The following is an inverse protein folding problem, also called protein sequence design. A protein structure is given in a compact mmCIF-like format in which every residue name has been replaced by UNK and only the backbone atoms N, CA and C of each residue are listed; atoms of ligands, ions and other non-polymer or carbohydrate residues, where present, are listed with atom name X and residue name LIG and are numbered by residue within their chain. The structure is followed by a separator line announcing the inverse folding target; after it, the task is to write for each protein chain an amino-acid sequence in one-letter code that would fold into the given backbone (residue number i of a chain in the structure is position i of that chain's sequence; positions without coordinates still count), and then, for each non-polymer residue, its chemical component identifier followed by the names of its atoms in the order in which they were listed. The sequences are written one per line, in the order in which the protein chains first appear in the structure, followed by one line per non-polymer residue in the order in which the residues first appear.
data_IF_480205078259
#
_entry.id   IF_480205078259
#
_cell.length_a   1.000
_cell.length_b   1.000
_cell.length_c   1.000
_cell.angle_alpha   90.00
_cell.angle_beta   90.00
_cell.angle_gamma   90.00
#
_symmetry.space_group_name_H-M   'P 1'
#
loop_
_entity.id
_entity.type
_entity.pdbx_description
1 polymer ?
#
# COMPACT_ATOMS: atom_id res chain seq x y z
N UNK A 1 -30.80 -14.18 -5.32
CA UNK A 1 -29.77 -13.69 -6.25
C UNK A 1 -28.07 -14.28 -5.56
N UNK A 2 -27.47 -14.54 -6.20
CA UNK A 2 -26.04 -14.56 -5.48
C UNK A 2 -25.32 -13.13 -5.26
N UNK A 3 -24.12 -12.84 -4.12
CA UNK A 3 -23.79 -11.80 -3.73
C UNK A 3 -22.86 -11.42 -4.89
N UNK A 4 -22.24 -10.55 -5.09
CA UNK A 4 -21.65 -9.84 -6.10
C UNK A 4 -20.24 -10.79 -5.94
N UNK A 5 -19.69 -10.87 -4.53
CA UNK A 5 -18.16 -11.33 -4.39
C UNK A 5 -18.71 -12.79 -4.89
N UNK A 6 -19.56 -13.63 -4.64
CA UNK A 6 -19.72 -14.82 -4.97
C UNK A 6 -19.63 -15.48 -6.26
N UNK A 7 -19.91 -14.05 -6.82
CA UNK A 7 -20.15 -14.45 -8.57
C UNK A 7 -19.12 -14.53 -8.99
N UNK A 8 -18.00 -13.11 -8.73
CA UNK A 8 -16.55 -12.95 -8.77
C UNK A 8 -15.23 -14.28 -8.64
N UNK A 9 -16.15 -14.69 -7.30
CA UNK A 9 -15.11 -16.55 -6.37
C UNK A 9 -15.87 -17.22 -7.56
N UNK A 10 -16.98 -17.56 -7.95
CA UNK A 10 -17.13 -18.63 -8.72
C UNK A 10 -16.58 -18.10 -10.15
N UNK A 11 -16.72 -17.15 -10.61
CA UNK A 11 -15.46 -17.06 -12.21
C UNK A 11 -14.04 -17.29 -11.88
N UNK A 12 -13.53 -16.71 -11.12
CA UNK A 12 -12.14 -16.98 -10.53
C UNK A 12 -11.96 -18.74 -10.64
N UNK A 13 -12.58 -19.48 -9.72
CA UNK A 13 -12.32 -20.97 -9.69
C UNK A 13 -12.81 -21.58 -10.80
N UNK A 14 -13.71 -20.62 -11.52
CA UNK A 14 -14.34 -21.60 -13.15
C UNK A 14 -12.49 -21.04 -13.93
N UNK A 15 -11.78 -19.83 -13.96
CA UNK A 15 -10.70 -19.83 -14.49
C UNK A 15 -9.42 -20.72 -14.12
N UNK A 16 -9.01 -21.20 -12.29
CA UNK A 16 -8.08 -21.91 -12.02
C UNK A 16 -8.59 -23.24 -12.16
N UNK A 17 -9.52 -23.61 -12.11
CA UNK A 17 -9.81 -25.18 -12.42
C UNK A 17 -9.67 -25.84 -14.32
N UNK A 18 -9.90 -24.52 -15.31
CA UNK A 18 -9.82 -24.98 -16.48
C UNK A 18 -8.57 -24.35 -17.71
N UNK A 19 -7.93 -23.32 -16.83
CA UNK A 19 -6.77 -22.79 -17.65
C UNK A 19 -5.95 -23.75 -17.61
N UNK A 20 -5.16 -23.69 -18.47
CA UNK A 20 -3.85 -24.14 -18.60
C UNK A 20 -2.59 -23.48 -19.31
N UNK A 21 -1.52 -23.78 -19.41
CA UNK A 21 -0.13 -23.26 -19.41
C UNK A 21 -0.53 -22.41 -20.88
N UNK A 22 -1.06 -23.02 -21.83
CA UNK A 22 -1.60 -22.45 -22.74
C UNK A 22 -2.40 -20.86 -22.81
N UNK A 23 -2.94 -20.54 -22.00
CA UNK A 23 -4.08 -19.60 -21.85
C UNK A 23 -3.39 -18.16 -21.50
N UNK A 24 -4.20 -17.28 -21.81
CA UNK A 24 -4.30 -16.16 -21.55
C UNK A 24 -5.22 -15.71 -20.16
N UNK A 25 -5.00 -14.99 -19.48
CA UNK A 25 -5.34 -15.37 -18.15
C UNK A 25 -5.56 -13.77 -17.40
N UNK A 26 -6.78 -12.94 -17.93
CA UNK A 26 -6.49 -11.37 -17.14
C UNK A 26 -8.00 -11.39 -16.04
N UNK A 27 -7.14 -10.55 -15.08
CA UNK A 27 -7.76 -10.73 -14.00
C UNK A 27 -7.80 -8.76 -13.12
N UNK A 28 -8.89 -8.25 -13.10
CA UNK A 28 -8.99 -7.07 -12.53
C UNK A 28 -9.56 -7.06 -11.01
N UNK A 29 -8.97 -6.33 -10.13
CA UNK A 29 -9.31 -6.20 -8.83
C UNK A 29 -9.87 -7.38 -7.96
N UNK A 30 -9.28 -8.23 -7.97
CA UNK A 30 -9.81 -9.52 -7.47
C UNK A 30 -9.89 -9.63 -5.86
N UNK A 31 -10.97 -9.88 -4.92
CA UNK A 31 -10.59 -9.69 -3.73
C UNK A 31 -11.44 -8.59 -2.78
N UNK A 32 -11.80 -7.46 -3.97
CA UNK A 32 -12.31 -6.06 -3.33
C UNK A 32 -14.00 -6.33 -2.72
N UNK A 33 -14.29 -6.89 -2.84
CA UNK A 33 -15.95 -7.79 -2.65
C UNK A 33 -16.03 -8.04 -1.26
N UNK A 34 -14.82 -8.11 -0.53
CA UNK A 34 -14.48 -9.01 1.00
C UNK A 34 -13.51 -8.17 2.00
N UNK A 35 -13.23 -8.19 3.09
CA UNK A 35 -12.53 -7.85 3.84
C UNK A 35 -10.83 -7.59 3.53
N UNK A 36 -10.16 -6.41 3.80
CA UNK A 36 -9.27 -6.09 3.46
C UNK A 36 -8.04 -7.54 3.48
N UNK A 37 -8.24 -7.94 4.70
CA UNK A 37 -7.07 -9.09 4.99
C UNK A 37 -7.74 -10.61 3.77
N UNK A 38 -8.77 -10.83 3.77
CA UNK A 38 -8.96 -11.58 3.44
C UNK A 38 -8.69 -11.55 1.39
N UNK A 39 -8.96 -10.31 1.20
CA UNK A 39 -8.81 -9.77 -0.02
C UNK A 39 -7.27 -10.10 -0.56
N UNK A 40 -6.71 -9.43 0.23
CA UNK A 40 -5.31 -9.76 -0.11
C UNK A 40 -4.65 -11.03 -0.03
N UNK A 41 -5.09 -11.84 0.87
CA UNK A 41 -4.61 -12.79 1.35
C UNK A 41 -5.31 -14.06 -0.30
N UNK A 42 -6.92 -13.88 -0.71
CA UNK A 42 -7.03 -14.66 -2.06
C UNK A 42 -6.32 -14.03 -2.89
N UNK A 43 -6.33 -12.83 -3.65
CA UNK A 43 -5.90 -12.35 -4.31
C UNK A 43 -3.94 -12.97 -4.53
N UNK A 44 -3.47 -12.86 -3.68
CA UNK A 44 -1.81 -13.39 -3.03
C UNK A 44 -1.82 -14.57 -3.74
N UNK A 45 -2.72 -15.71 -3.11
CA UNK A 45 -2.63 -16.77 -3.39
C UNK A 45 -2.93 -17.48 -4.78
N UNK A 46 -3.67 -16.51 -5.17
CA UNK A 46 -4.65 -16.77 -6.89
C UNK A 46 -3.14 -17.05 -7.59
N UNK A 47 -2.59 -15.42 -7.25
CA UNK A 47 -0.80 -15.03 -7.89
C UNK A 47 -0.09 -16.39 -8.53
N UNK A 48 0.24 -16.80 -6.65
CA UNK A 48 1.00 -17.51 -7.10
C UNK A 48 0.44 -19.47 -7.27
N UNK A 49 -0.82 -19.53 -7.07
CA UNK A 49 -1.40 -20.79 -8.18
C UNK A 49 -1.19 -20.69 -10.04
N UNK A 50 -1.36 -19.53 -10.19
CA UNK A 50 -1.54 -18.87 -11.56
C UNK A 50 0.15 -18.95 -12.12
N UNK A 51 1.11 -18.67 -11.20
CA UNK A 51 2.79 -18.75 -11.41
C UNK A 51 3.26 -20.13 -11.58
N UNK A 52 2.86 -20.94 -10.40
CA UNK A 52 3.21 -22.21 -9.86
C UNK A 52 2.95 -23.53 -10.32
N UNK A 53 1.35 -23.69 -10.46
CA UNK A 53 0.23 -24.70 -11.01
C UNK A 53 0.32 -24.48 -12.72
N UNK A 54 -0.49 -23.57 -12.55
CA UNK A 54 -0.92 -22.52 -14.11
C UNK A 54 -0.40 -22.27 -15.20
N UNK A 55 0.97 -22.04 -14.70
CA UNK A 55 2.13 -21.42 -15.44
C UNK A 55 1.48 -20.90 -16.64
N UNK A 56 0.10 -19.94 -16.96
CA UNK A 56 -0.36 -19.43 -17.78
C UNK A 56 0.28 -17.76 -18.11
N UNK A 57 0.28 -17.53 -19.35
CA UNK A 57 -0.07 -15.54 -19.11
C UNK A 57 -1.13 -15.28 -18.25
N UNK A 58 -0.53 -14.37 -17.71
CA UNK A 58 -1.49 -13.73 -16.94
C UNK A 58 -1.21 -12.21 -16.57
N UNK A 59 -2.15 -11.42 -16.92
CA UNK A 59 -2.57 -10.28 -16.65
C UNK A 59 -3.58 -9.80 -15.34
N UNK A 60 -2.64 -9.35 -14.22
CA UNK A 60 -3.76 -9.08 -12.75
C UNK A 60 -3.27 -7.74 -12.58
N UNK A 61 -4.54 -6.87 -12.77
CA UNK A 61 -4.94 -5.31 -12.82
C UNK A 61 -5.26 -5.35 -10.66
N UNK A 62 -4.38 -4.53 -9.72
CA UNK A 62 -4.73 -4.79 -8.33
C UNK A 62 -4.56 -3.67 -7.41
N UNK A 63 -4.89 -3.34 -6.89
CA UNK A 63 -4.57 -2.18 -6.06
C UNK A 63 -4.12 -2.16 -4.60
N UNK A 64 -3.78 -3.81 -4.47
CA UNK A 64 -3.18 -4.18 -3.32
C UNK A 64 -1.85 -4.12 -3.67
N UNK A 65 -0.74 -3.36 -2.71
CA UNK A 65 0.52 -2.79 -3.10
C UNK A 65 0.94 -4.11 -2.21
N UNK A 66 0.58 -4.45 -1.63
CA UNK A 66 1.55 -6.15 -1.02
C UNK A 66 1.58 -6.91 -2.37
N UNK A 67 0.98 -7.05 -3.12
CA UNK A 67 1.18 -8.04 -3.94
C UNK A 67 2.41 -7.82 -5.07
N UNK A 68 3.11 -6.77 -4.86
CA UNK A 68 4.23 -5.70 -5.24
C UNK A 68 5.44 -6.39 -5.22
N UNK A 69 5.23 -7.36 -3.67
CA UNK A 69 6.57 -8.20 -3.41
C UNK A 69 6.80 -10.09 -3.67
N UNK A 70 5.89 -10.01 -4.64
CA UNK A 70 5.48 -10.97 -5.13
C UNK A 70 6.60 -11.20 -6.32
N UNK A 71 6.87 -9.63 -7.08
CA UNK A 71 8.11 -9.49 -7.92
C UNK A 71 9.66 -9.95 -7.73
N UNK A 72 9.54 -9.75 -6.12
CA UNK A 72 10.82 -9.60 -5.63
C UNK A 72 10.93 -10.93 -5.03
N UNK A 73 10.19 -11.74 -4.79
CA UNK A 73 9.88 -13.49 -4.79
C UNK A 73 10.29 -14.05 -5.79
N UNK A 74 9.29 -13.80 -6.41
CA UNK A 74 9.40 -14.72 -8.12
C UNK A 74 10.43 -13.59 -9.44
N UNK A 75 11.22 -13.39 -9.35
CA UNK A 75 11.77 -12.10 -10.01
C UNK A 75 12.09 -12.88 -11.68
N UNK A 76 11.96 -14.07 -12.08
CA UNK A 76 12.15 -14.96 -12.96
C UNK A 76 10.44 -14.39 -13.41
N UNK A 77 9.75 -14.84 -12.81
CA UNK A 77 8.01 -15.40 -13.29
C UNK A 77 7.17 -13.98 -13.41
N UNK A 78 7.15 -13.02 -12.27
CA UNK A 78 6.17 -12.10 -12.07
C UNK A 78 7.25 -10.84 -12.40
N UNK A 79 6.34 -10.09 -12.78
CA UNK A 79 7.03 -8.42 -12.94
C UNK A 79 5.86 -7.15 -12.73
N UNK A 80 6.37 -6.88 -11.66
CA UNK A 80 5.81 -4.95 -11.73
C UNK A 80 5.62 -3.95 -12.91
N UNK A 81 4.31 -3.70 -13.34
CA UNK A 81 3.99 -3.11 -14.31
C UNK A 81 2.92 -1.95 -13.23
N UNK A 82 3.85 -0.49 -13.43
CA UNK A 82 2.59 0.47 -13.54
C UNK A 82 1.78 1.60 -14.62
N UNK A 83 0.81 2.41 -14.82
CA UNK A 83 0.41 3.16 -15.43
C UNK A 83 1.10 4.24 -15.01
N UNK A 84 1.52 5.02 -15.93
CA UNK A 84 2.32 6.10 -15.87
C UNK A 84 1.87 7.46 -15.52
N UNK A 85 1.79 7.98 -14.91
CA UNK A 85 1.35 9.74 -14.00
C UNK A 85 2.41 10.50 -13.41
N UNK A 86 2.52 11.87 -14.45
CA UNK A 86 3.10 12.54 -14.16
C UNK A 86 2.03 14.21 -13.47
N UNK A 87 2.78 14.95 -12.53
CA UNK A 87 2.80 15.99 -11.92
C UNK A 87 3.07 17.09 -12.64
N UNK A 88 2.07 18.01 -12.96
CA UNK A 88 2.19 18.96 -13.88
C UNK A 88 1.65 20.18 -13.24
N UNK A 89 2.10 21.27 -12.20
CA UNK A 89 1.29 22.41 -11.79
C UNK A 89 -0.13 22.11 -10.57
N UNK A 90 0.17 21.14 -9.90
CA UNK A 90 -0.60 20.34 -9.01
C UNK A 90 -1.70 19.93 -10.09
N UNK A 91 -1.63 19.43 -11.19
CA UNK A 91 -2.52 18.56 -12.02
C UNK A 91 -2.03 17.28 -11.94
N UNK A 92 -2.86 16.24 -12.46
CA UNK A 92 -2.15 15.17 -12.62
C UNK A 92 -2.47 14.63 -14.04
N UNK A 93 -1.76 14.09 -14.58
CA UNK A 93 -1.85 13.75 -16.42
C UNK A 93 -1.96 12.58 -15.98
N UNK A 94 -2.55 11.29 -16.86
CA UNK A 94 -2.51 10.43 -16.86
C UNK A 94 -1.62 10.03 -18.43
N UNK A 95 -1.08 9.22 -18.32
CA UNK A 95 0.09 9.08 -19.91
C UNK A 95 -0.45 8.03 -20.48
N UNK A 96 -1.61 7.54 -19.67
CA UNK A 96 -2.30 6.02 -20.29
C UNK A 96 -0.66 5.02 -20.87
N UNK A 97 0.45 4.54 -20.22
CA UNK A 97 1.57 4.58 -20.65
C UNK A 97 1.71 3.15 -19.64
N UNK A 98 2.17 1.98 -19.94
CA UNK A 98 2.20 0.85 -19.21
C UNK A 98 3.97 0.87 -18.74
N UNK A 99 4.63 1.24 -17.71
CA UNK A 99 6.14 1.33 -17.25
C UNK A 99 6.26 -0.03 -16.45
N UNK A 100 8.04 -0.34 -16.17
CA UNK A 100 8.25 -1.40 -15.20
C UNK A 100 8.15 -0.61 -14.00
N UNK A 101 8.02 -1.40 -12.73
CA UNK A 101 7.95 -0.97 -11.69
C UNK A 101 6.63 -0.81 -10.78
N UNK A 102 6.39 -0.56 -9.40
CA UNK A 102 5.48 -0.16 -8.98
C UNK A 102 4.93 1.06 -8.67
N UNK A 103 3.56 1.15 -8.79
CA UNK A 103 3.26 2.86 -8.06
C UNK A 103 4.00 3.04 -6.84
N UNK A 104 4.09 4.31 -6.82
CA UNK A 104 4.92 4.64 -6.04
C UNK A 104 3.69 5.80 -4.70
N UNK A 105 2.58 5.75 -5.31
CA UNK A 105 1.91 6.94 -4.68
C UNK A 105 0.19 6.36 -4.86
N UNK A 106 -0.27 6.64 -4.17
CA UNK A 106 -1.99 6.48 -4.20
C UNK A 106 -2.84 8.12 -4.84
N UNK A 107 -3.13 8.05 -5.74
CA UNK A 107 -3.87 9.04 -6.21
C UNK A 107 -5.12 9.53 -6.22
N UNK A 108 -5.88 8.95 -4.84
CA UNK A 108 -7.32 8.71 -4.71
C UNK A 108 -8.08 10.47 -4.52
N UNK A 109 -6.98 10.93 -3.80
CA UNK A 109 -7.85 12.52 -3.87
C UNK A 109 -7.51 13.28 -5.01
N UNK A 110 -6.32 13.13 -5.35
CA UNK A 110 -6.28 14.07 -6.71
C UNK A 110 -6.89 13.71 -7.90
N UNK A 111 -7.57 12.17 -8.02
CA UNK A 111 -8.60 12.27 -9.13
C UNK A 111 -9.97 12.38 -8.59
N UNK A 112 -10.06 12.64 -7.27
CA UNK A 112 -11.33 13.08 -6.21
C UNK A 112 -11.55 14.46 -7.04
N UNK A 113 -10.57 14.98 -6.66
CA UNK A 113 -10.00 16.53 -7.59
C UNK A 113 -10.84 17.14 -8.55
N UNK A 114 -10.14 16.08 -9.42
CA UNK A 114 -10.11 16.42 -11.33
C UNK A 114 -12.02 15.55 -11.59
N UNK A 115 -12.57 15.03 -10.71
CA UNK A 115 -13.72 14.75 -10.74
C UNK A 115 -14.91 15.53 -10.24
N UNK A 116 -14.05 16.99 -9.45
CA UNK A 116 -14.77 18.15 -9.08
C UNK A 116 -15.57 18.02 -7.31
N UNK A 117 -14.70 17.19 -6.68
CA UNK A 117 -15.27 17.13 -5.40
C UNK A 117 -14.78 18.68 -4.85
N UNK A 118 -15.75 18.67 -4.03
CA UNK A 118 -15.55 20.38 -3.21
C UNK A 118 -14.25 20.44 -2.67
N UNK A 119 -13.44 21.31 -2.83
CA UNK A 119 -12.16 21.78 -1.99
C UNK A 119 -12.39 21.12 -0.51
N UNK A 120 -12.95 21.82 -0.14
CA UNK A 120 -13.33 21.67 1.65
C UNK A 120 -13.57 20.15 2.03
N UNK A 121 -14.24 19.18 1.06
CA UNK A 121 -14.18 17.28 0.94
C UNK A 121 -12.66 16.79 0.84
N UNK A 122 -12.16 17.65 -0.24
CA UNK A 122 -10.74 17.24 -0.05
C UNK A 122 -9.63 17.35 0.70
N UNK A 123 -9.87 18.64 1.77
CA UNK A 123 -8.51 19.49 2.50
C UNK A 123 -9.30 18.17 4.02
N UNK A 124 -10.75 17.81 3.96
CA UNK A 124 -11.09 17.19 5.41
C UNK A 124 -10.43 15.59 4.83
N UNK A 125 -10.36 15.11 3.77
CA UNK A 125 -9.67 13.85 3.26
C UNK A 125 -8.46 13.72 3.35
N UNK A 126 -7.39 14.49 2.66
CA UNK A 126 -6.42 14.94 3.44
C UNK A 126 -5.60 14.78 5.21
N UNK A 127 -6.58 15.62 5.65
CA UNK A 127 -6.69 15.13 7.17
C UNK A 127 -5.91 14.06 7.58
N UNK A 128 -7.87 13.20 7.01
CA UNK A 128 -8.20 11.61 7.75
C UNK A 128 -6.99 11.04 7.18
N UNK A 129 -6.49 11.14 5.82
CA UNK A 129 -5.32 10.33 5.45
C UNK A 129 -3.86 10.82 6.13
N UNK A 130 -3.56 11.25 6.63
CA UNK A 130 -2.26 11.87 7.28
C UNK A 130 -2.61 11.04 8.86
N UNK A 131 -3.96 11.10 9.04
CA UNK A 131 -4.46 10.32 10.65
C UNK A 131 -4.18 8.74 10.47
N UNK A 132 -4.66 8.45 9.49
CA UNK A 132 -5.00 6.88 9.16
C UNK A 132 -3.12 6.47 9.12
N UNK A 133 -2.07 7.36 8.32
CA UNK A 133 -1.10 6.76 7.75
C UNK A 133 0.27 6.99 9.09
N UNK A 134 -0.48 7.91 9.83
CA UNK A 134 0.45 7.92 11.40
C UNK A 134 0.07 7.19 12.60
N UNK A 135 -1.12 6.28 11.83
CA UNK A 135 -1.50 4.76 12.67
C UNK A 135 -2.35 5.77 13.88
N UNK A 136 -2.84 6.47 14.00
CA UNK A 136 -3.85 7.64 14.49
C UNK A 136 -5.06 6.70 14.42
N UNK A 137 -6.30 6.25 15.02
CA UNK A 137 -7.19 5.46 15.12
C UNK A 137 -8.53 6.60 15.20
N UNK A 138 -8.74 6.72 13.57
CA UNK A 138 -9.75 7.51 13.41
C UNK A 138 -11.01 7.61 13.59
N UNK A 139 -11.94 6.43 14.55
CA UNK A 139 -12.94 6.47 14.62
C UNK A 139 -13.19 6.76 16.05
N UNK A 140 -12.39 7.38 17.02
CA UNK A 140 -13.10 7.91 17.76
C UNK A 140 -13.11 9.48 17.63
N UNK A 141 -13.60 10.07 16.38
CA UNK A 141 -13.57 11.52 16.61
C UNK A 141 -15.67 11.71 16.12
N UNK A 142 -16.13 10.79 15.96
CA UNK A 142 -17.75 10.39 15.80
C UNK A 142 -18.03 11.61 16.77
N UNK A 143 -17.54 11.85 17.93
CA UNK A 143 -18.47 12.21 19.45
C UNK A 143 -17.34 13.32 19.34
N UNK A 144 -17.24 14.14 18.57
CA UNK A 144 -16.68 15.97 18.64
C UNK A 144 -17.58 16.44 17.87
N UNK A 145 -19.08 17.08 18.07
CA UNK A 145 -19.55 18.76 18.18
C UNK A 145 -19.04 19.52 17.12
N UNK A 146 -19.98 19.36 15.61
CA UNK A 146 -20.15 20.81 14.89
C UNK A 146 -19.90 22.15 15.83
N UNK A 147 -18.68 23.07 15.56
CA UNK A 147 -17.79 24.16 16.49
C UNK A 147 -17.14 24.67 15.44
N UNK A 148 -17.25 25.99 14.73
CA UNK A 148 -17.09 26.94 14.09
C UNK A 148 -15.90 27.74 14.42
N UNK A 149 -14.71 27.84 13.42
CA UNK A 149 -13.28 28.66 13.59
C UNK A 149 -12.68 28.79 12.24
N UNK A 150 -12.30 29.92 12.08
CA UNK A 150 -11.30 30.23 10.78
C UNK A 150 -9.63 30.30 11.19
N UNK A 151 -9.01 29.45 10.28
CA UNK A 151 -8.14 30.57 9.36
C UNK A 151 -6.69 30.13 9.30
N UNK A 152 -6.31 30.52 8.08
CA UNK A 152 -4.78 30.13 7.30
C UNK A 152 -3.74 29.89 8.30
N UNK A 153 -2.74 29.34 7.52
CA UNK A 153 -2.20 29.37 6.07
C UNK A 153 -0.89 28.28 5.97
N UNK A 154 -0.67 28.76 4.59
CA UNK A 154 -0.03 26.91 4.21
C UNK A 154 1.82 26.96 4.10
N UNK A 155 2.40 25.86 4.57
CA UNK A 155 3.89 25.74 3.88
C UNK A 155 4.17 24.39 3.64
N UNK A 156 4.69 23.89 2.70
CA UNK A 156 5.46 23.22 1.82
C UNK A 156 5.21 21.60 2.24
N UNK A 157 5.53 20.89 1.29
CA UNK A 157 5.59 19.46 0.90
C UNK A 157 6.83 18.74 1.49
N UNK A 158 6.30 17.90 2.83
CA UNK A 158 6.99 16.75 2.76
C UNK A 158 7.04 15.46 2.22
N UNK A 159 7.98 15.32 1.25
CA UNK A 159 8.46 14.15 0.87
C UNK A 159 9.23 12.85 1.74
N UNK A 160 8.53 12.07 2.03
CA UNK A 160 9.00 10.86 2.66
C UNK A 160 10.58 10.03 1.55
N UNK A 161 11.15 10.94 1.87
CA UNK A 161 12.36 10.43 1.39
C UNK A 161 13.15 9.00 2.37
N UNK A 162 14.26 8.45 1.78
CA UNK A 162 14.76 7.27 2.58
C UNK A 162 14.83 7.29 4.38
N UNK A 163 14.22 8.14 4.78
CA UNK A 163 13.97 8.23 6.03
C UNK A 163 12.49 7.19 6.68
N UNK A 164 11.95 7.07 5.62
CA UNK A 164 10.42 6.05 6.06
C UNK A 164 10.82 4.98 6.21
N UNK A 165 11.77 3.98 5.45
CA UNK A 165 11.96 3.00 5.42
C UNK A 165 13.33 2.93 7.28
N UNK A 166 13.72 3.56 7.67
CA UNK A 166 14.62 3.56 8.98
C UNK A 166 13.61 3.29 9.87
N UNK A 167 12.79 4.42 9.62
CA UNK A 167 11.36 4.73 11.01
C UNK A 167 11.00 3.56 11.29
N UNK A 168 10.21 2.90 9.86
CA UNK A 168 9.73 1.61 10.21
C UNK A 168 10.54 0.19 10.69
N UNK A 169 11.79 0.06 10.18
CA UNK A 169 12.63 -0.91 10.60
C UNK A 169 13.29 -0.60 12.16
N UNK A 170 13.05 0.47 12.81
CA UNK A 170 13.26 0.62 14.24
C UNK A 170 11.84 0.63 14.89
N UNK A 171 10.87 1.15 14.55
CA UNK A 171 9.75 0.40 15.31
C UNK A 171 9.33 -0.91 15.12
N UNK A 172 9.95 -1.54 14.16
CA UNK A 172 9.32 -3.21 14.29
C UNK A 172 10.37 -3.78 14.87
N UNK A 173 11.60 -3.26 15.75
CA UNK A 173 12.49 -3.53 16.50
C UNK A 173 11.75 -3.70 17.70
N UNK A 174 10.99 -2.30 18.23
CA UNK A 174 10.71 -2.08 19.36
C UNK A 174 9.83 -2.48 19.76
N UNK A 175 8.70 -3.03 19.04
CA UNK A 175 7.60 -3.82 19.02
C UNK A 175 7.70 -5.31 19.59
N UNK A 176 9.07 -5.54 19.28
CA UNK A 176 9.45 -6.93 19.38
C UNK A 176 10.26 -7.07 20.93
N UNK A 177 10.25 -6.61 21.71
CA UNK A 177 11.08 -6.03 22.95
C UNK A 177 9.98 -6.00 23.72
N UNK A 178 10.13 -7.14 25.14
CA UNK A 178 8.86 -6.09 26.05
C UNK A 178 9.92 -5.84 27.27
N UNK A 179 9.64 -4.69 27.66
CA UNK A 179 10.65 -3.73 28.44
C UNK A 179 10.88 -4.34 29.96
N UNK A 180 9.83 -5.34 30.34
CA UNK A 180 9.70 -5.64 31.84
C UNK A 180 10.60 -7.18 32.08
N UNK A 181 10.77 -7.87 31.05
CA UNK A 181 11.46 -8.86 30.34
C UNK A 181 13.56 -8.67 30.30
N UNK A 182 13.41 -7.66 30.44
CA UNK A 182 14.92 -7.04 30.18
C UNK A 182 15.82 -7.10 31.55
N UNK A 183 16.94 -7.81 31.83
CA UNK A 183 17.84 -7.57 32.62
C UNK A 183 18.50 -5.65 32.00
N UNK A 184 18.49 -5.73 33.28
CA UNK A 184 19.43 -3.61 33.01
C UNK A 184 20.86 -3.50 31.81
N UNK A 185 21.26 -5.04 31.65
CA UNK A 185 22.76 -4.78 30.79
C UNK A 185 22.13 -5.62 29.22
N UNK A 186 21.18 -5.96 29.72
CA UNK A 186 20.40 -6.38 28.25
C UNK A 186 19.57 -5.08 27.27
N UNK A 187 19.08 -4.47 28.31
CA UNK A 187 18.31 -2.95 28.17
C UNK A 187 19.71 -2.02 27.87
N UNK A 188 20.82 -2.01 28.46
CA UNK A 188 21.78 -0.91 27.68
C UNK A 188 22.64 -1.67 26.59
N UNK A 189 22.48 -2.85 25.97
CA UNK A 189 22.71 -3.37 24.75
C UNK A 189 22.04 -3.38 24.08
N UNK A 190 20.81 -3.50 24.06
CA UNK A 190 19.42 -2.86 23.20
C UNK A 190 19.74 -1.40 22.88
N UNK A 191 20.05 -0.39 23.72
CA UNK A 191 19.97 1.12 23.16
C UNK A 191 21.03 1.37 22.52
N UNK A 192 22.50 0.53 22.54
CA UNK A 192 23.55 0.73 21.74
C UNK A 192 23.13 0.05 20.48
N UNK A 193 22.25 -1.09 20.29
CA UNK A 193 21.97 -1.53 18.59
C UNK A 193 21.30 -0.68 18.14
N UNK A 194 20.06 0.10 18.77
CA UNK A 194 19.57 1.22 18.29
C UNK A 194 19.76 2.13 17.72
N UNK A 195 21.03 2.37 18.40
CA UNK A 195 22.25 3.92 18.18
C UNK A 195 22.80 3.88 16.60
N UNK A 196 23.83 2.22 16.95
CA UNK A 196 24.10 1.84 15.46
C UNK A 196 23.28 2.01 14.37
N UNK A 197 22.16 1.33 14.63
CA UNK A 197 21.05 1.60 13.50
C UNK A 197 20.78 2.83 13.12
N UNK A 198 20.82 3.77 13.91
CA UNK A 198 20.43 5.57 13.40
C UNK A 198 22.13 5.41 12.88
N UNK A 199 23.00 5.65 13.37
CA UNK A 199 24.41 5.98 13.14
C UNK A 199 24.61 5.51 11.54
N UNK A 200 24.27 4.24 11.16
CA UNK A 200 24.73 3.68 10.24
C UNK A 200 23.92 4.33 8.65
N UNK A 201 23.01 5.06 9.05
CA UNK A 201 21.90 5.96 8.37
C UNK A 201 22.65 7.09 7.66
N UNK A 202 23.12 7.83 8.71
CA UNK A 202 23.82 8.89 8.43
C UNK A 202 25.35 8.88 7.85
N UNK A 203 26.06 7.97 7.68
CA UNK A 203 26.88 7.36 6.88
C UNK A 203 26.53 6.69 5.19
N UNK A 204 26.12 8.02 4.29
CA UNK A 204 25.99 7.81 2.59
C UNK A 204 27.85 8.55 2.36
N UNK A 205 28.39 7.09 1.89
CA UNK A 205 29.45 7.54 1.05
C UNK A 205 29.71 8.96 0.01
N UNK A 206 30.38 9.88 0.36
CA UNK A 206 30.59 10.89 -1.09
C UNK A 206 30.85 10.02 -2.70
#
# INVERSE_FOLDING_TARGET
GQSTFMVEMVETARILHNATERSLIILDEVGRGTSTHDGISLAWAIAEDLVHRVKARTLFATHYHELVALAEEMPDQVRNLNVEVKEWRDEIVFLHRIVSGSADKSYGIHVARLAGIPAAVLDRARGILAELETGSTVLNRADRSIGSGSAHHPSDPIQPGLFDQQENLLRDRLKLVDPDDLTPRMAQEFLYQLRTLLDDGERTPH
#
